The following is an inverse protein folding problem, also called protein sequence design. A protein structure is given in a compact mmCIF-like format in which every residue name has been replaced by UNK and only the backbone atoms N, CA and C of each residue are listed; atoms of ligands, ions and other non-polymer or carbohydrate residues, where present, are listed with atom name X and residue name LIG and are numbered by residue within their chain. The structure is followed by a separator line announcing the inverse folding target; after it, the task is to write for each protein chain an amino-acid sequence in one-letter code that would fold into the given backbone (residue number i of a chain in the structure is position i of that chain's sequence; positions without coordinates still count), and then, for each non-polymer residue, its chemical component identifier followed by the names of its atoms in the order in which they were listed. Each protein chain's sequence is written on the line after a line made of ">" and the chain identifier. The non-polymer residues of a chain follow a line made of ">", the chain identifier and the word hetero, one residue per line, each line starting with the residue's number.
data_IF_211563280117
#
_entry.id   IF_211563280117
#
_cell.length_a   1.000
_cell.length_b   1.000
_cell.length_c   1.000
_cell.angle_alpha   90.00
_cell.angle_beta   90.00
_cell.angle_gamma   90.00
#
_symmetry.space_group_name_H-M   'P 1'
#
loop_
_entity.id
_entity.type
_entity.pdbx_description
1 polymer ?
#
# COMPACT_ATOMS: atom_id res chain seq x y z
N UNK A 1 45.86 93.18 1.09
CA UNK A 1 45.53 92.56 -0.02
C UNK A 1 44.89 91.11 0.35
N UNK A 2 43.59 91.19 0.07
CA UNK A 2 42.74 90.05 1.06
C UNK A 2 42.89 88.93 0.18
N UNK A 3 43.43 87.77 1.34
CA UNK A 3 43.06 86.67 0.71
C UNK A 3 41.33 85.86 1.57
N UNK A 4 40.63 85.50 0.73
CA UNK A 4 39.57 84.81 0.93
C UNK A 4 39.62 83.49 1.30
N UNK A 5 39.45 82.56 2.58
CA UNK A 5 39.57 81.52 2.75
C UNK A 5 38.50 80.85 2.64
N UNK A 6 37.85 80.18 1.57
CA UNK A 6 36.81 79.40 1.56
C UNK A 6 36.27 78.09 2.10
N UNK A 7 35.59 78.11 3.00
CA UNK A 7 35.00 77.03 3.75
C UNK A 7 34.34 76.17 3.14
N UNK A 8 34.70 74.86 2.35
CA UNK A 8 34.10 74.21 1.86
C UNK A 8 33.16 73.36 2.65
N UNK A 9 31.93 73.08 3.21
CA UNK A 9 31.05 72.52 4.15
C UNK A 9 31.05 71.30 3.11
N UNK A 10 31.83 70.17 3.42
CA UNK A 10 31.14 68.75 3.50
C UNK A 10 29.80 68.41 4.07
N UNK A 11 29.19 67.83 3.12
CA UNK A 11 27.81 67.22 2.93
C UNK A 11 27.97 65.99 3.90
N UNK A 12 27.12 65.57 4.72
CA UNK A 12 27.24 64.09 5.49
C UNK A 12 26.23 63.15 3.84
N UNK A 13 27.00 62.32 3.57
CA UNK A 13 26.88 61.23 2.44
C UNK A 13 25.79 60.24 3.51
N UNK A 14 24.64 60.72 2.60
CA UNK A 14 23.32 59.70 2.91
C UNK A 14 23.38 58.16 2.95
N UNK A 15 23.05 57.54 3.85
CA UNK A 15 23.33 56.32 3.58
C UNK A 15 22.30 55.62 3.43
N UNK A 16 21.97 55.55 1.53
CA UNK A 16 20.85 54.97 1.13
C UNK A 16 20.69 53.56 1.91
N UNK A 17 19.75 53.58 2.50
CA UNK A 17 18.87 52.34 3.03
C UNK A 17 18.18 51.45 2.04
N UNK A 18 19.07 50.43 1.66
CA UNK A 18 18.61 49.64 0.56
C UNK A 18 17.00 49.06 1.08
N UNK A 19 16.52 49.45 0.91
CA UNK A 19 15.05 48.82 0.77
C UNK A 19 14.50 47.77 0.01
N UNK A 20 15.13 46.62 0.89
CA UNK A 20 15.33 45.20 0.20
C UNK A 20 13.79 44.50 -0.39
N UNK A 21 13.72 44.93 -1.60
CA UNK A 21 12.17 44.91 -1.76
C UNK A 21 11.84 43.49 -1.63
N UNK A 22 10.38 43.79 -0.62
CA UNK A 22 9.64 42.48 -0.11
C UNK A 22 9.16 41.38 -0.98
N UNK A 23 8.99 41.93 -2.02
CA UNK A 23 8.44 41.34 -3.43
C UNK A 23 9.69 40.01 -3.79
N UNK A 24 11.17 40.23 -3.84
CA UNK A 24 11.85 39.16 -3.62
C UNK A 24 11.89 38.08 -2.96
N UNK A 25 11.20 38.37 -1.49
CA UNK A 25 11.09 37.25 -0.68
C UNK A 25 9.43 36.35 -0.87
N UNK A 26 8.82 36.93 -1.65
CA UNK A 26 7.56 36.40 -1.63
C UNK A 26 7.95 34.64 -2.87
N UNK A 27 8.79 34.64 -3.68
CA UNK A 27 8.62 33.58 -4.64
C UNK A 27 9.89 32.64 -3.41
N UNK A 28 10.59 32.82 -2.90
CA UNK A 28 11.50 32.25 -1.70
C UNK A 28 10.39 31.81 -0.41
N UNK A 29 9.58 32.34 -0.03
CA UNK A 29 8.69 32.04 0.94
C UNK A 29 7.67 31.11 0.27
N UNK A 30 7.40 31.23 -0.84
CA UNK A 30 6.29 30.15 -1.31
C UNK A 30 6.95 29.12 -1.83
N UNK A 31 8.45 29.23 -2.44
CA UNK A 31 9.02 27.65 -2.29
C UNK A 31 9.71 27.07 -0.94
N UNK A 32 9.55 28.04 0.18
CA UNK A 32 9.59 27.50 1.36
C UNK A 32 8.52 26.65 2.04
N UNK A 33 7.65 27.46 1.74
CA UNK A 33 5.77 26.71 2.33
C UNK A 33 5.42 25.36 1.21
N UNK A 34 5.86 25.23 -0.15
CA UNK A 34 5.66 24.41 -1.07
C UNK A 34 6.44 22.84 -0.83
N UNK A 35 8.03 23.50 -0.24
CA UNK A 35 8.63 22.34 0.29
C UNK A 35 8.44 21.49 1.59
N UNK A 36 7.60 22.85 2.46
CA UNK A 36 6.95 21.60 3.31
C UNK A 36 5.84 21.19 3.55
N UNK A 37 4.76 21.59 3.00
CA UNK A 37 3.74 20.83 2.73
C UNK A 37 3.96 19.50 2.09
N UNK A 38 4.81 19.47 1.02
CA UNK A 38 5.37 18.62 0.29
C UNK A 38 6.06 17.51 1.01
N UNK A 39 6.98 18.01 1.72
CA UNK A 39 7.99 16.83 2.74
C UNK A 39 6.89 16.01 3.82
N UNK A 40 5.92 17.09 4.10
CA UNK A 40 5.28 16.66 4.96
C UNK A 40 3.58 15.77 5.01
N UNK A 41 3.20 16.32 3.22
CA UNK A 41 2.43 15.08 2.70
C UNK A 41 3.42 14.05 2.24
N UNK A 42 4.41 14.10 2.02
CA UNK A 42 5.29 12.59 1.70
C UNK A 42 5.46 11.79 3.14
N UNK A 43 5.41 12.52 3.88
CA UNK A 43 5.38 11.39 5.04
C UNK A 43 4.03 11.19 5.70
N UNK A 44 3.01 11.36 4.87
CA UNK A 44 1.70 10.76 5.29
C UNK A 44 1.88 9.71 4.60
N UNK A 45 0.78 8.68 4.98
CA UNK A 45 1.32 7.06 4.56
C UNK A 45 -0.04 7.22 3.42
N UNK A 46 -0.37 6.71 2.00
CA UNK A 46 -0.90 6.90 1.87
C UNK A 46 -1.56 6.05 1.17
N UNK A 47 -1.51 4.63 2.32
CA UNK A 47 -1.93 3.35 2.24
C UNK A 47 -3.70 3.36 2.84
N UNK A 48 -3.43 4.04 3.58
CA UNK A 48 -4.48 4.41 4.21
C UNK A 48 -5.66 4.93 3.89
N UNK A 49 -6.35 4.58 2.46
CA UNK A 49 -7.60 4.64 1.69
C UNK A 49 -8.63 3.73 1.42
N UNK A 50 -9.49 4.02 2.82
CA UNK A 50 -9.90 2.84 3.20
C UNK A 50 -11.31 2.62 1.53
N UNK A 51 -10.61 0.78 1.42
CA UNK A 51 -11.39 0.33 -0.02
C UNK A 51 -12.91 0.75 0.48
N UNK A 52 -13.36 1.21 -0.58
CA UNK A 52 -15.33 1.29 -0.84
C UNK A 52 -15.58 0.06 -0.64
N UNK A 53 -14.67 -1.41 -0.58
CA UNK A 53 -15.34 -2.82 -0.61
C UNK A 53 -15.81 -3.15 0.43
N UNK A 54 -14.82 -2.52 2.00
CA UNK A 54 -15.21 -3.20 3.35
C UNK A 54 -16.31 -3.02 3.83
N UNK A 55 -17.05 -4.00 4.51
CA UNK A 55 -18.42 -4.19 4.93
C UNK A 55 -19.10 -4.98 3.20
N UNK A 56 -18.93 -5.14 2.27
CA UNK A 56 -19.43 -5.77 0.84
C UNK A 56 -18.75 -6.74 0.80
N UNK A 57 -20.47 -7.46 0.65
CA UNK A 57 -20.03 -8.74 0.18
C UNK A 57 -18.70 -9.18 -1.18
N UNK A 58 -18.09 -10.30 -1.21
CA UNK A 58 -17.27 -10.48 -2.15
C UNK A 58 -17.57 -10.46 -3.78
N UNK A 59 -16.80 -9.68 -4.82
CA UNK A 59 -17.37 -9.89 -6.02
C UNK A 59 -17.75 -11.21 -6.50
N UNK A 60 -18.58 -11.31 -6.81
CA UNK A 60 -18.91 -13.14 -7.36
C UNK A 60 -17.50 -13.30 -8.52
N UNK A 61 -17.33 -14.48 -8.77
CA UNK A 61 -16.28 -14.84 -9.00
C UNK A 61 -16.06 -16.46 -9.07
N UNK A 62 -15.41 -16.92 -10.41
CA UNK A 62 -14.95 -18.39 -10.12
C UNK A 62 -13.77 -18.40 -10.95
N UNK A 63 -12.80 -19.28 -10.18
CA UNK A 63 -11.24 -19.56 -10.81
C UNK A 63 -11.06 -20.61 -11.28
N UNK A 64 -10.17 -21.08 -12.25
CA UNK A 64 -9.52 -22.19 -12.26
C UNK A 64 -8.48 -22.08 -11.36
N UNK A 65 -7.72 -23.37 -10.98
CA UNK A 65 -6.61 -23.31 -9.88
C UNK A 65 -4.69 -23.09 -10.91
N UNK A 66 -4.15 -22.71 -9.82
CA UNK A 66 -2.97 -22.30 -10.24
C UNK A 66 -2.75 -23.45 -10.79
N UNK A 67 -2.12 -23.47 -12.34
CA UNK A 67 -1.34 -24.94 -12.51
C UNK A 67 -0.34 -25.64 -11.37
N UNK A 68 -0.81 -27.10 -11.69
CA UNK A 68 -0.48 -28.02 -10.69
C UNK A 68 -1.29 -27.81 -9.18
N UNK A 69 -2.02 -27.44 -8.68
CA UNK A 69 -2.52 -27.27 -8.04
C UNK A 69 -4.32 -28.02 -8.12
N UNK A 70 -4.97 -28.74 -6.95
CA UNK A 70 -5.95 -29.34 -6.99
C UNK A 70 -7.61 -28.53 -7.23
N UNK A 71 -7.11 -27.41 -6.60
CA UNK A 71 -8.91 -26.53 -5.73
C UNK A 71 -8.35 -25.14 -6.51
N UNK A 72 -9.45 -25.09 -7.73
CA UNK A 72 -9.69 -23.54 -7.87
C UNK A 72 -10.29 -22.40 -6.62
N UNK A 73 -10.45 -21.86 -6.96
CA UNK A 73 -10.89 -20.68 -5.89
C UNK A 73 -12.08 -19.54 -6.55
N UNK A 74 -13.17 -19.90 -5.48
CA UNK A 74 -14.52 -18.92 -6.27
C UNK A 74 -14.77 -18.14 -5.48
N UNK A 75 -15.92 -17.28 -5.11
CA UNK A 75 -16.99 -16.57 -4.42
C UNK A 75 -17.53 -17.47 -3.01
N UNK A 76 -17.67 -18.66 -3.52
CA UNK A 76 -18.76 -19.42 -2.60
C UNK A 76 -17.53 -20.12 -1.51
N UNK A 77 -16.56 -20.30 -2.08
CA UNK A 77 -15.32 -20.85 -1.20
C UNK A 77 -14.85 -20.19 0.10
N UNK A 78 -15.69 -18.91 -0.14
CA UNK A 78 -14.83 -17.75 0.85
C UNK A 78 -16.35 -17.50 2.09
N UNK A 79 -17.59 -18.54 1.89
CA UNK A 79 -18.38 -18.36 3.30
C UNK A 79 -18.31 -19.65 3.76
N UNK A 80 -18.31 -19.40 5.13
CA UNK A 80 -18.16 -20.40 6.35
C UNK A 80 -17.39 -20.17 7.21
N UNK A 81 -16.02 -19.70 6.64
CA UNK A 81 -14.82 -19.76 7.91
C UNK A 81 -14.14 -18.41 7.13
N UNK A 82 -14.19 -17.92 8.50
CA UNK A 82 -12.91 -16.61 8.35
C UNK A 82 -11.74 -16.59 7.92
N UNK A 83 -11.62 -16.10 6.59
CA UNK A 83 -10.47 -16.47 5.79
C UNK A 83 -9.25 -15.52 5.53
N UNK A 84 -8.23 -15.48 5.11
CA UNK A 84 -7.26 -14.53 3.87
C UNK A 84 -7.51 -14.86 2.89
N UNK A 85 -7.57 -13.98 1.74
CA UNK A 85 -7.51 -13.64 0.51
C UNK A 85 -6.18 -12.78 0.34
N UNK A 86 -5.20 -13.49 -0.25
CA UNK A 86 -3.94 -13.00 -0.59
C UNK A 86 -3.75 -13.29 -1.95
N UNK A 87 -3.53 -11.55 -2.66
CA UNK A 87 -2.97 -11.37 -4.34
C UNK A 87 -1.78 -11.58 -4.12
N UNK A 88 -1.18 -12.34 -5.00
CA UNK A 88 0.23 -12.72 -5.64
C UNK A 88 0.72 -12.78 -6.94
N UNK A 89 1.83 -12.74 -7.26
CA UNK A 89 2.04 -13.26 -8.35
C UNK A 89 4.15 -13.37 -8.15
N UNK A 90 4.02 -14.63 -9.51
CA UNK A 90 5.73 -15.41 -9.36
C UNK A 90 6.63 -14.17 -9.63
N UNK A 91 6.29 -13.12 -10.31
CA UNK A 91 7.44 -11.80 -10.75
C UNK A 91 7.01 -11.22 -9.49
N UNK A 92 6.52 -10.89 -8.43
CA UNK A 92 6.53 -9.73 -7.43
C UNK A 92 7.85 -10.45 -6.40
N UNK A 93 8.65 -9.60 -6.39
CA UNK A 93 9.96 -9.32 -5.17
C UNK A 93 9.16 -9.12 -3.65
N UNK A 94 8.29 -8.74 -3.74
CA UNK A 94 7.59 -8.31 -2.36
C UNK A 94 6.72 -9.04 -1.71
N UNK A 95 5.99 -10.10 -2.44
CA UNK A 95 5.42 -11.01 -2.74
C UNK A 95 6.03 -12.39 -2.03
N UNK A 96 7.48 -12.25 -2.11
CA UNK A 96 8.36 -13.66 -1.72
C UNK A 96 8.87 -12.82 -0.28
N UNK A 97 8.97 -11.74 0.53
CA UNK A 97 9.36 -11.35 1.35
C UNK A 97 7.87 -11.78 2.31
N UNK A 98 6.97 -11.49 1.80
CA UNK A 98 6.29 -11.62 2.82
C UNK A 98 5.35 -13.44 2.77
N UNK A 99 6.23 -14.01 1.88
CA UNK A 99 5.39 -15.71 1.92
C UNK A 99 6.03 -16.15 3.31
N UNK A 100 7.16 -16.18 3.69
CA UNK A 100 7.65 -17.28 5.02
C UNK A 100 6.21 -16.83 6.21
N UNK A 101 5.60 -15.27 6.10
CA UNK A 101 5.06 -15.31 6.55
C UNK A 101 3.51 -15.66 6.69
N UNK A 102 3.00 -16.07 5.60
CA UNK A 102 2.06 -16.84 4.99
C UNK A 102 1.94 -18.38 5.35
N UNK A 103 3.14 -18.64 5.22
CA UNK A 103 3.76 -20.06 5.77
C UNK A 103 3.50 -20.34 7.07
N UNK A 104 3.48 -19.58 7.91
CA UNK A 104 3.33 -19.75 9.11
C UNK A 104 2.33 -19.62 9.94
N UNK A 105 0.87 -18.48 9.05
CA UNK A 105 -0.15 -18.57 8.86
C UNK A 105 -0.73 -20.19 8.83
N UNK A 106 -0.52 -20.72 7.74
CA UNK A 106 -0.88 -21.97 7.39
C UNK A 106 -0.72 -22.81 8.46
N UNK A 107 0.33 -22.95 8.99
CA UNK A 107 1.14 -23.75 9.80
C UNK A 107 0.83 -23.39 11.38
N UNK A 108 0.24 -22.55 11.73
CA UNK A 108 -1.14 -22.09 12.55
C UNK A 108 -2.37 -22.07 12.68
N UNK A 109 -2.64 -22.96 11.36
CA UNK A 109 -4.52 -23.56 11.09
C UNK A 109 -4.84 -22.11 10.24
N UNK A 110 -4.61 -21.34 9.94
CA UNK A 110 -5.71 -20.21 9.33
C UNK A 110 -6.06 -20.74 7.88
N UNK A 111 -6.82 -20.06 7.45
CA UNK A 111 -7.42 -20.20 6.25
C UNK A 111 -6.39 -19.12 5.24
N UNK A 112 -5.95 -19.79 4.41
CA UNK A 112 -5.21 -18.52 3.73
C UNK A 112 -5.18 -19.46 2.12
N UNK A 113 -6.11 -18.54 1.20
CA UNK A 113 -6.39 -18.21 -0.10
C UNK A 113 -5.76 -17.39 -1.19
N UNK A 114 -4.88 -18.20 -2.35
CA UNK A 114 -4.45 -16.97 -2.86
C UNK A 114 -4.79 -16.93 -4.53
N UNK A 115 -4.92 -15.54 -4.77
CA UNK A 115 -4.66 -15.18 -5.47
C UNK A 115 -3.82 -14.84 -6.53
N UNK A 116 -3.60 -15.40 -7.73
CA UNK A 116 -2.33 -15.39 -9.07
C UNK A 116 -2.76 -14.50 -9.82
N UNK A 117 -2.06 -13.21 -9.61
CA UNK A 117 -2.38 -12.23 -10.26
C UNK A 117 -2.09 -12.07 -11.67
N UNK A 118 -2.65 -12.22 -13.02
CA UNK A 118 -1.79 -11.86 -14.64
C UNK A 118 0.04 -12.57 -14.35
N UNK A 119 0.02 -13.79 -14.20
CA UNK A 119 1.06 -14.86 -13.72
C UNK A 119 1.06 -15.73 -14.95
N UNK A 120 2.15 -15.73 -15.20
CA UNK A 120 2.44 -17.23 -16.14
C UNK A 120 2.38 -18.49 -15.53
N UNK A 121 1.38 -20.08 -15.96
CA UNK A 121 0.87 -20.49 -15.19
C UNK A 121 2.14 -21.68 -15.07
N UNK A 122 3.58 -21.49 -15.79
CA UNK A 122 4.31 -22.12 -15.16
C UNK A 122 5.24 -21.47 -14.20
N UNK A 123 5.62 -20.52 -14.10
CA UNK A 123 6.04 -19.79 -13.19
C UNK A 123 5.37 -19.80 -11.91
N UNK A 124 4.03 -19.68 -11.94
CA UNK A 124 3.01 -19.46 -10.63
C UNK A 124 3.85 -20.97 -9.78
N UNK A 125 3.58 -21.92 -10.87
CA UNK A 125 3.60 -23.23 -10.62
C UNK A 125 4.78 -23.36 -9.73
N UNK A 126 5.66 -23.29 -10.23
CA UNK A 126 7.21 -23.43 -10.27
C UNK A 126 7.60 -22.67 -9.06
N UNK A 127 7.08 -21.34 -8.64
CA UNK A 127 7.30 -20.30 -7.64
C UNK A 127 6.29 -21.18 -6.32
N UNK A 128 5.57 -21.67 -6.23
CA UNK A 128 4.36 -22.39 -5.12
C UNK A 128 5.82 -23.43 -5.01
N UNK A 129 5.90 -24.25 -5.87
CA UNK A 129 6.95 -26.01 -5.90
C UNK A 129 7.96 -25.38 -5.26
N UNK A 130 8.78 -24.18 -5.33
CA UNK A 130 9.94 -23.87 -5.20
C UNK A 130 10.00 -23.55 -3.32
N UNK A 131 9.20 -22.24 -2.97
CA UNK A 131 8.82 -21.71 -1.91
C UNK A 131 7.61 -22.10 -0.78
N UNK A 132 7.41 -22.84 -1.61
CA UNK A 132 6.31 -24.06 -0.49
C UNK A 132 4.72 -23.08 -0.51
N UNK A 133 3.47 -23.85 -0.65
CA UNK A 133 2.39 -23.50 -1.18
C UNK A 133 1.52 -23.17 0.26
N UNK A 134 1.69 -22.05 0.76
CA UNK A 134 0.67 -21.48 2.10
C UNK A 134 -0.92 -21.42 1.94
N UNK A 135 -1.42 -21.69 0.58
CA UNK A 135 -2.94 -21.83 0.14
C UNK A 135 -3.76 -23.17 0.65
N UNK A 136 -4.50 -22.74 0.90
CA UNK A 136 -5.70 -23.66 0.67
C UNK A 136 -6.26 -24.13 -0.37
N UNK A 137 -6.54 -22.72 -1.28
CA UNK A 137 -6.75 -22.49 -2.33
C UNK A 137 -6.19 -21.54 -3.20
N UNK A 138 -6.12 -21.97 -4.36
CA UNK A 138 -5.41 -21.16 -5.24
C UNK A 138 -6.38 -20.48 -7.06
N UNK A 139 -6.76 -19.62 -6.94
CA UNK A 139 -7.50 -19.03 -7.95
C UNK A 139 -6.73 -18.42 -9.37
N UNK A 140 -6.19 -18.83 -10.29
CA UNK A 140 -5.38 -18.29 -11.38
C UNK A 140 -6.27 -16.70 -12.46
N UNK A 141 -6.16 -15.77 -11.76
CA UNK A 141 -6.24 -14.40 -12.40
C UNK A 141 -5.76 -14.22 -13.45
N UNK A 142 -5.40 -14.62 -14.39
CA UNK A 142 -4.84 -14.61 -15.75
C UNK A 142 -5.02 -13.61 -16.36
N UNK A 143 -5.82 -12.79 -16.64
CA UNK A 143 -6.18 -11.01 -17.03
C UNK A 143 -6.91 -9.98 -15.95
N UNK A 144 -6.24 -10.51 -15.05
CA UNK A 144 -6.20 -9.40 -13.61
C UNK A 144 -7.98 -8.93 -13.65
N UNK A 145 -8.96 -9.68 -14.26
CA UNK A 145 -10.02 -8.85 -14.04
C UNK A 145 -10.99 -9.35 -12.45
N UNK A 146 -11.05 -10.02 -12.04
CA UNK A 146 -11.23 -10.46 -10.64
C UNK A 146 -10.45 -9.18 -9.31
N UNK A 147 -9.22 -9.13 -9.72
CA UNK A 147 -8.30 -8.37 -8.94
C UNK A 147 -8.87 -6.89 -9.04
N UNK A 148 -9.08 -6.59 -10.16
CA UNK A 148 -9.81 -4.84 -10.53
C UNK A 148 -11.04 -4.99 -9.80
N UNK A 149 -12.10 -5.79 -9.91
CA UNK A 149 -13.39 -5.99 -9.69
C UNK A 149 -13.14 -6.39 -7.59
N UNK A 150 -12.05 -6.52 -7.27
CA UNK A 150 -12.01 -6.02 -5.73
C UNK A 150 -11.18 -5.04 -5.35
N UNK A 151 -10.78 -4.24 -6.21
CA UNK A 151 -10.01 -3.11 -6.08
C UNK A 151 -8.92 -3.30 -6.17
N UNK A 152 -7.85 -4.32 -6.31
CA UNK A 152 -6.65 -4.47 -6.18
C UNK A 152 -6.23 -3.42 -7.22
N UNK A 153 -4.75 -2.64 -6.18
CA UNK A 153 -3.94 -1.90 -6.65
C UNK A 153 -2.64 -1.89 -7.25
N UNK A 154 -2.12 -3.03 -6.60
CA UNK A 154 -0.94 -3.44 -7.21
C UNK A 154 -0.91 -5.24 -6.21
N UNK A 155 0.32 -5.96 -6.58
CA UNK A 155 0.75 -7.31 -5.77
C UNK A 155 1.98 -6.27 -4.58
N UNK A 156 2.22 -7.21 -3.64
CA UNK A 156 0.82 -8.04 -2.68
C UNK A 156 -0.32 -6.96 -1.98
N UNK A 157 -1.61 -7.89 -1.94
CA UNK A 157 -2.27 -7.08 -0.97
C UNK A 157 -3.04 -8.52 -0.10
N UNK A 158 -3.23 -8.50 0.81
CA UNK A 158 -4.32 -9.19 1.53
C UNK A 158 -5.51 -8.77 2.18
N UNK A 159 -6.84 -9.65 2.26
CA UNK A 159 -8.28 -9.35 2.49
C UNK A 159 -7.88 -10.59 3.65
N UNK A 160 -8.82 -9.77 4.68
CA UNK A 160 -9.90 -10.56 6.25
C UNK A 160 -10.80 -10.47 5.08
N UNK A 161 -11.92 -12.06 5.18
CA UNK A 161 -12.80 -12.18 4.31
C UNK A 161 -13.62 -12.89 5.73
N UNK A 162 -14.64 -12.55 6.32
CA UNK A 162 -15.73 -12.83 7.07
C UNK A 162 -16.59 -14.25 7.06
N UNK A 163 -17.33 -14.73 8.01
CA UNK A 163 -17.89 -16.12 7.62
C UNK A 163 -19.00 -16.18 6.81
N UNK A 164 -19.40 -14.71 6.59
CA UNK A 164 -20.50 -14.81 5.42
C UNK A 164 -20.15 -14.13 4.12
N UNK A 165 -19.07 -13.99 3.96
CA UNK A 165 -17.99 -14.04 2.66
C UNK A 165 -18.09 -12.18 2.25
N UNK A 166 -18.38 -11.37 3.24
CA UNK A 166 -17.93 -10.06 3.44
C UNK A 166 -16.37 -9.77 3.46
N UNK A 167 -16.22 -8.58 3.09
CA UNK A 167 -14.19 -7.64 3.29
C UNK A 167 -14.34 -7.20 4.91
N UNK A 168 -13.63 -7.82 5.28
CA UNK A 168 -13.79 -6.96 6.64
C UNK A 168 -12.81 -6.21 6.55
N UNK A 169 -11.46 -6.48 6.31
CA UNK A 169 -10.31 -5.18 5.86
C UNK A 169 -9.70 -5.73 4.87
N UNK A 170 -8.96 -4.82 4.31
CA UNK A 170 -7.81 -4.88 3.39
C UNK A 170 -6.23 -4.36 3.33
N UNK A 171 -5.56 -5.26 3.15
CA UNK A 171 -4.03 -4.34 3.67
C UNK A 171 -3.22 -4.31 2.22
N UNK A 172 -2.75 -3.42 2.21
CA UNK A 172 -2.46 -2.56 1.10
C UNK A 172 -0.24 -3.05 0.95
N UNK A 173 -0.08 -3.85 -0.09
CA UNK A 173 1.36 -3.88 0.13
C UNK A 173 2.05 -5.04 1.01
N UNK A 174 3.34 -5.79 1.24
CA UNK A 174 3.71 -6.53 2.07
C UNK A 174 3.16 -6.83 3.50
N UNK A 175 2.34 -8.19 3.93
CA UNK A 175 2.25 -8.54 5.33
C UNK A 175 3.91 -8.34 6.39
N UNK A 176 3.86 -7.64 6.97
CA UNK A 176 4.83 -7.75 8.13
C UNK A 176 4.22 -8.55 9.30
N UNK A 177 5.71 -8.96 10.39
CA UNK A 177 5.15 -9.56 11.75
C UNK A 177 4.27 -8.53 12.44
N UNK A 178 4.43 -7.04 12.49
CA UNK A 178 3.50 -6.19 13.29
C UNK A 178 2.48 -5.87 12.79
N UNK A 179 1.70 -5.91 11.50
CA UNK A 179 0.92 -5.74 11.10
C UNK A 179 -0.13 -6.48 10.70
N UNK A 180 0.55 -7.77 11.20
CA UNK A 180 -0.06 -9.05 11.02
C UNK A 180 -0.73 -9.31 12.99
N UNK A 181 0.33 -9.02 13.80
CA UNK A 181 -0.08 -9.19 15.04
C UNK A 181 -0.84 -8.12 15.48
N UNK A 182 -0.61 -7.01 14.97
CA UNK A 182 -1.12 -5.61 15.62
C UNK A 182 -3.02 -5.39 15.11
N UNK A 183 -2.87 -5.97 14.21
CA UNK A 183 -4.54 -5.37 13.06
C UNK A 183 -4.96 -6.81 12.97
N UNK A 184 -4.68 -7.69 11.50
CA UNK A 184 -4.48 -9.01 11.42
C UNK A 184 -5.69 -9.69 11.93
N UNK A 185 -4.51 -10.60 13.03
CA UNK A 185 -4.88 -11.83 13.88
C UNK A 185 -6.04 -11.07 14.93
N UNK A 186 -5.47 -9.91 15.51
CA UNK A 186 -6.96 -9.73 16.57
C UNK A 186 -8.52 -9.47 16.01
N UNK A 187 -8.32 -9.02 14.32
CA UNK A 187 -9.53 -8.49 13.73
C UNK A 187 -9.93 -10.06 13.31
N UNK A 188 -9.12 -11.19 12.93
CA UNK A 188 -9.88 -12.29 12.98
C UNK A 188 -10.38 -13.41 13.85
N UNK A 189 -9.64 -13.17 14.82
CA UNK A 189 -10.10 -13.44 16.24
C UNK A 189 -11.05 -13.33 16.80
N UNK A 190 -11.43 -11.97 16.71
CA UNK A 190 -12.84 -10.85 16.80
C UNK A 190 -14.02 -11.80 16.52
N UNK A 191 -13.44 -11.69 14.70
CA UNK A 191 -14.33 -12.21 13.65
C UNK A 191 -15.09 -13.43 13.77
N UNK A 192 -13.96 -14.78 14.12
CA UNK A 192 -14.22 -15.98 14.48
C UNK A 192 -15.37 -16.60 15.01
N UNK A 193 -15.57 -15.35 16.76
CA UNK A 193 -16.35 -15.24 17.74
C UNK A 193 -17.47 -14.83 17.24
N UNK A 194 -17.56 -14.44 16.59
CA UNK A 194 -19.00 -13.50 15.84
C UNK A 194 -19.60 -15.20 15.34
#
# INVERSE_FOLDING_TARGET
>A
MNAESTFELHAPMSKGRRKLRLRHFVPVVAFGVLVLTFGWALNRNPREIPSALIGKPVPHFSLAPVKGRALGLSSADLIGNVSLVNVFASWCVACREEHPLLMQLKSAGLVVHGLDYKDNPDDAAKWLDTFGDPYTRTGADRNGRVAIDWGVYGVPETFVITKDGRIAHKHIGPLTAEGLESTILPLMRRLVRQ
#
